data_IF_218979683997
#
_entry.id   IF_218979683997
#
_cell.length_a   1.000
_cell.length_b   1.000
_cell.length_c   1.000
_cell.angle_alpha   90.00
_cell.angle_beta   90.00
_cell.angle_gamma   90.00
#
_symmetry.space_group_name_H-M   'P 1'
#
loop_
_entity.id
_entity.type
_entity.pdbx_description
1 polymer ?
#
# COMPACT_ATOMS: atom_id res chain seq x y z
N UNK A 1 11.65 41.20 2.54
CA UNK A 1 10.73 40.64 1.43
C UNK A 1 11.40 38.81 1.26
N UNK A 2 10.62 38.12 1.19
CA UNK A 2 11.64 36.61 1.02
C UNK A 2 11.31 36.65 -0.15
N UNK A 3 11.83 36.58 -1.12
CA UNK A 3 11.40 36.08 -2.66
C UNK A 3 10.99 34.24 -2.79
N UNK A 4 9.59 34.59 -3.30
CA UNK A 4 9.29 33.31 -4.04
C UNK A 4 10.17 31.91 -3.95
N UNK A 5 10.99 32.30 -5.06
CA UNK A 5 11.83 31.28 -5.13
C UNK A 5 12.65 30.53 -3.97
N UNK A 6 12.80 31.56 -2.79
CA UNK A 6 13.24 30.29 -1.93
C UNK A 6 12.43 29.75 -1.26
N UNK A 7 11.39 30.21 -0.82
CA UNK A 7 10.03 29.56 -0.50
C UNK A 7 9.98 28.50 -1.32
N UNK A 8 9.70 28.63 -2.38
CA UNK A 8 9.85 27.23 -3.36
C UNK A 8 10.67 26.07 -3.33
N UNK A 9 12.47 26.67 -2.92
CA UNK A 9 13.55 26.18 -3.00
C UNK A 9 13.59 24.99 -1.34
N UNK A 10 12.64 25.96 -0.22
CA UNK A 10 12.98 25.40 1.09
C UNK A 10 11.65 24.16 1.21
N UNK A 11 10.39 24.09 0.30
CA UNK A 11 9.22 23.24 0.22
C UNK A 11 9.86 21.81 -0.86
N UNK A 12 10.90 22.14 -2.21
CA UNK A 12 11.63 20.78 -2.46
C UNK A 12 12.06 20.17 -1.48
N UNK A 13 13.41 21.08 -0.80
CA UNK A 13 14.11 20.36 0.13
C UNK A 13 13.27 19.86 1.39
N UNK A 14 12.09 20.43 1.88
CA UNK A 14 11.51 19.76 3.12
C UNK A 14 10.86 18.10 1.74
N UNK A 15 10.47 17.96 0.78
CA UNK A 15 9.73 16.87 -0.25
C UNK A 15 10.57 15.67 0.18
N UNK A 16 12.31 16.16 -0.25
CA UNK A 16 13.17 14.94 -0.43
C UNK A 16 13.39 14.58 1.13
N UNK A 17 13.45 15.08 2.09
CA UNK A 17 14.20 14.76 3.21
C UNK A 17 13.19 13.72 3.79
N UNK A 18 11.72 13.41 3.31
CA UNK A 18 10.36 13.02 4.01
C UNK A 18 11.21 10.78 3.66
N UNK A 19 11.29 10.65 4.96
CA UNK A 19 11.56 9.34 4.49
C UNK A 19 10.18 8.26 4.64
N UNK A 20 9.69 8.11 3.44
CA UNK A 20 8.36 6.95 3.33
C UNK A 20 8.21 5.75 3.40
N UNK A 21 7.57 5.81 4.52
CA UNK A 21 7.05 4.22 4.98
C UNK A 21 6.51 3.90 4.05
N UNK A 22 7.08 2.62 3.07
CA UNK A 22 6.14 2.12 2.38
C UNK A 22 5.32 1.19 2.77
N UNK A 23 3.97 0.83 1.99
CA UNK A 23 2.96 0.66 2.04
C UNK A 23 3.20 -0.97 1.53
N UNK A 24 2.72 -1.80 2.10
CA UNK A 24 2.83 -3.43 1.15
C UNK A 24 1.32 -3.70 1.84
N UNK A 25 0.74 -4.02 0.94
CA UNK A 25 -1.02 -4.84 1.27
C UNK A 25 -0.78 -6.48 0.47
N UNK A 26 -0.58 -7.41 1.22
CA UNK A 26 -0.64 -8.47 1.45
C UNK A 26 -2.00 -9.32 0.94
N UNK A 27 -1.76 -10.09 -0.25
CA UNK A 27 -3.24 -10.66 -0.61
C UNK A 27 -2.48 -12.31 -0.55
N UNK A 28 -3.28 -13.30 0.39
CA UNK A 28 -2.92 -14.43 0.01
C UNK A 28 -4.16 -15.12 -0.23
N UNK A 29 -3.73 -16.40 -1.47
CA UNK A 29 -5.15 -16.66 -2.21
C UNK A 29 -5.25 -18.16 -1.29
N UNK A 30 -6.33 -18.30 -1.02
CA UNK A 30 -6.59 -19.57 -0.50
C UNK A 30 -6.42 -21.20 -1.44
N UNK A 31 -6.93 -20.82 -2.94
CA UNK A 31 -6.71 -21.46 -3.83
C UNK A 31 -5.49 -21.32 -4.42
N UNK A 32 -4.60 -22.52 -4.37
CA UNK A 32 -3.60 -22.54 -4.76
C UNK A 32 -2.10 -22.11 -4.09
N UNK A 33 -2.39 -21.34 -2.81
CA UNK A 33 -1.13 -20.84 -1.49
C UNK A 33 -0.39 -19.98 -2.61
N UNK A 34 -0.66 -18.67 -3.51
CA UNK A 34 -0.08 -18.08 -4.07
C UNK A 34 -0.39 -16.24 -2.69
N UNK A 35 1.15 -15.73 -3.06
CA UNK A 35 0.58 -14.63 -1.92
C UNK A 35 1.26 -13.71 -3.30
N UNK A 36 0.76 -12.45 -3.54
CA UNK A 36 1.31 -11.20 -3.95
C UNK A 36 1.24 -9.94 -2.64
N UNK A 37 2.01 -9.25 -3.12
CA UNK A 37 2.66 -7.85 -2.49
C UNK A 37 1.79 -6.77 -3.52
N UNK A 38 1.42 -5.62 -3.30
CA UNK A 38 0.87 -5.04 -3.87
C UNK A 38 1.02 -3.24 -2.98
N UNK A 39 1.39 -2.49 -3.75
CA UNK A 39 1.52 -0.88 -3.50
C UNK A 39 0.50 -0.29 -2.56
N UNK A 40 -1.12 -0.27 -3.67
CA UNK A 40 -2.20 0.29 -3.39
C UNK A 40 -3.52 -1.06 -4.05
N UNK A 41 -4.49 -0.70 -3.21
CA UNK A 41 -5.76 -1.32 -3.85
C UNK A 41 -6.02 -1.62 -4.64
N UNK A 42 -5.80 -0.36 -5.70
CA UNK A 42 -6.16 -0.41 -7.17
C UNK A 42 -5.14 -1.32 -7.89
N UNK A 43 -3.71 -1.62 -7.36
CA UNK A 43 -2.92 -2.33 -7.82
C UNK A 43 -2.92 -3.72 -8.09
N UNK A 44 -3.74 -3.94 -6.79
CA UNK A 44 -4.69 -5.65 -6.82
C UNK A 44 -5.34 -5.79 -8.08
N UNK A 45 -6.16 -5.08 -8.30
CA UNK A 45 -7.51 -5.06 -9.48
C UNK A 45 -6.75 -5.24 -10.51
N UNK A 46 -5.57 -4.38 -11.11
CA UNK A 46 -4.57 -4.50 -12.09
C UNK A 46 -4.32 -6.21 -12.58
N UNK A 47 -4.08 -7.06 -11.14
CA UNK A 47 -3.43 -8.57 -11.93
C UNK A 47 -5.13 -9.20 -11.34
N UNK A 48 -5.76 -9.45 -10.58
CA UNK A 48 -6.63 -9.99 -9.81
C UNK A 48 -8.19 -9.47 -9.94
N UNK A 49 -9.23 -10.41 -9.97
CA UNK A 49 -10.32 -10.00 -10.85
C UNK A 49 -10.98 -10.37 -8.85
N UNK A 50 -12.24 -9.54 -8.89
CA UNK A 50 -13.04 -9.07 -7.66
C UNK A 50 -13.40 -10.78 -7.39
N UNK A 51 -13.56 -11.38 -8.07
CA UNK A 51 -14.04 -13.02 -8.14
C UNK A 51 -12.88 -14.03 -8.00
N UNK A 52 -11.39 -14.01 -7.79
CA UNK A 52 -10.53 -14.44 -7.74
C UNK A 52 -10.46 -14.03 -6.03
N UNK A 53 -10.51 -12.78 -5.67
CA UNK A 53 -10.08 -12.58 -4.44
C UNK A 53 -11.16 -12.73 -3.43
N UNK A 54 -12.28 -12.46 -4.08
CA UNK A 54 -14.08 -12.85 -3.37
C UNK A 54 -14.50 -11.14 -2.56
N UNK A 55 -13.93 -10.35 -3.02
CA UNK A 55 -13.99 -9.21 -2.97
C UNK A 55 -14.07 -7.97 -3.82
N UNK A 56 -15.48 -6.70 -4.04
CA UNK A 56 -15.10 -5.69 -4.71
C UNK A 56 -14.57 -4.91 -4.06
N UNK A 57 -13.79 -3.74 -4.94
CA UNK A 57 -12.35 -2.75 -4.88
C UNK A 57 -13.13 -2.12 -3.39
N UNK A 58 -14.22 -0.87 -4.06
CA UNK A 58 -15.17 0.15 -3.33
C UNK A 58 -15.38 -0.78 -1.83
N UNK A 59 -15.18 -2.06 -2.13
CA UNK A 59 -15.49 -3.09 -0.64
C UNK A 59 -14.39 -3.08 0.26
N UNK A 60 -13.34 -3.51 -0.44
CA UNK A 60 -11.82 -3.59 0.45
C UNK A 60 -11.44 -2.22 0.81
N UNK A 61 -11.66 -0.79 -0.01
CA UNK A 61 -11.50 0.85 0.15
C UNK A 61 -12.01 1.22 1.67
N UNK A 62 -13.21 0.38 2.16
CA UNK A 62 -14.03 0.30 3.19
C UNK A 62 -13.45 -0.56 4.10
N UNK A 63 -12.83 -1.18 4.17
CA UNK A 63 -12.00 -2.23 5.33
C UNK A 63 -11.38 -1.56 6.23
N UNK A 64 -10.58 -0.50 6.03
CA UNK A 64 -9.47 0.34 6.04
C UNK A 64 -7.73 -0.25 6.62
N UNK A 65 -7.67 -1.07 5.93
CA UNK A 65 -6.42 -1.69 5.90
C UNK A 65 -5.14 -1.15 6.28
N UNK A 66 -5.57 0.45 6.06
CA UNK A 66 -4.23 1.30 6.96
C UNK A 66 -4.37 0.91 8.28
N UNK A 67 -5.67 0.92 8.88
CA UNK A 67 -5.84 1.21 10.11
C UNK A 67 -6.24 -0.40 10.86
N UNK A 68 -5.56 -1.18 10.45
CA UNK A 68 -5.56 -2.72 10.97
C UNK A 68 -6.54 -3.23 10.26
N UNK A 69 -7.04 -2.92 9.43
CA UNK A 69 -8.26 -3.88 8.76
C UNK A 69 -7.65 -5.00 8.24
N UNK A 70 -8.77 -6.50 8.44
CA UNK A 70 -8.56 -7.73 7.36
C UNK A 70 -9.31 -7.73 6.67
N UNK A 71 -9.08 -8.17 5.52
CA UNK A 71 -10.19 -9.17 5.05
C UNK A 71 -10.14 -10.88 5.34
N UNK A 72 -10.87 -11.52 5.59
CA UNK A 72 -10.61 -13.10 5.83
C UNK A 72 -11.89 -13.69 5.27
N UNK A 73 -11.93 -14.46 3.86
CA UNK A 73 -13.14 -14.83 3.48
C UNK A 73 -12.82 -16.19 2.60
N UNK A 74 -13.36 -17.07 1.90
CA UNK A 74 -13.14 -18.25 1.48
C UNK A 74 -12.12 -18.44 0.09
N UNK A 75 -11.87 -17.26 -0.15
CA UNK A 75 -10.96 -16.67 -1.71
C UNK A 75 -9.07 -16.32 -0.81
N UNK A 76 -9.56 -15.42 0.02
CA UNK A 76 -8.13 -14.88 0.08
C UNK A 76 -8.56 -13.86 1.33
N UNK A 77 -7.05 -13.86 1.90
CA UNK A 77 -6.73 -13.26 3.43
C UNK A 77 -5.90 -11.82 2.89
N UNK A 78 -6.36 -10.63 3.19
CA UNK A 78 -5.91 -9.52 2.67
C UNK A 78 -5.76 -8.56 3.94
N UNK A 79 -4.21 -8.34 4.10
CA UNK A 79 -3.63 -7.36 5.12
C UNK A 79 -2.76 -6.29 4.89
N UNK A 80 -3.05 -5.04 5.28
CA UNK A 80 -1.51 -4.04 5.23
C UNK A 80 -0.65 -4.13 6.29
N UNK A 81 0.52 -3.67 5.83
CA UNK A 81 1.71 -3.45 6.91
C UNK A 81 2.34 -2.69 6.27
N UNK A 82 3.90 -2.27 6.62
CA UNK A 82 5.02 -1.84 5.99
C UNK A 82 5.93 -2.65 5.66
N UNK A 83 6.69 -2.23 4.64
CA UNK A 83 8.31 -2.60 4.20
C UNK A 83 9.22 -2.35 5.14
N UNK A 84 9.31 -3.70 6.27
CA UNK A 84 10.74 -3.48 6.94
C UNK A 84 11.94 -3.43 6.08
N UNK A 85 12.65 -2.41 5.60
CA UNK A 85 14.07 -2.74 5.03
C UNK A 85 15.00 -2.84 6.16
N UNK A 86 16.17 -3.34 5.80
CA UNK A 86 17.56 -3.13 6.57
C UNK A 86 17.93 -1.50 6.17
N UNK A 87 18.72 -1.05 7.36
CA UNK A 87 19.20 0.78 7.49
C UNK A 87 20.56 0.24 7.08
N UNK A 88 20.77 -0.60 6.27
CA UNK A 88 22.33 -0.53 5.50
C UNK A 88 22.66 0.40 4.34
N UNK A 89 23.23 1.24 4.85
CA UNK A 89 23.48 2.50 3.89
C UNK A 89 24.90 1.15 3.18
N UNK A 90 24.86 1.56 1.79
CA UNK A 90 25.96 0.99 1.09
C UNK A 90 26.63 2.16 0.58
#
# INVERSE_FOLDING_TARGET
MLKISYIISIFVYLQTKKTYMTKVIHVQLMKGRKNYYFGSIPAIYSILTAEEIGIKQSSLERVGLSKGGVVLNKKACIRAGELIRSKVTK
#
